data_IF_775596628804
#
_entry.id   IF_775596628804
#
_cell.length_a   1.000
_cell.length_b   1.000
_cell.length_c   1.000
_cell.angle_alpha   90.00
_cell.angle_beta   90.00
_cell.angle_gamma   90.00
#
_symmetry.space_group_name_H-M   'P 1'
#
loop_
_entity.id
_entity.type
_entity.pdbx_description
1 polymer ?
#
# COMPACT_ATOMS: atom_id res chain seq x y z
N UNK A 1 9.99 -34.32 4.61
CA UNK A 1 8.53 -34.00 3.49
C UNK A 1 8.96 -32.51 4.09
N UNK A 2 8.53 -31.05 3.53
CA UNK A 2 9.10 -30.21 4.24
C UNK A 2 7.29 -29.76 4.10
N UNK A 3 6.73 -29.65 5.43
CA UNK A 3 5.38 -29.15 5.34
C UNK A 3 5.46 -27.25 5.08
N UNK A 4 4.60 -26.92 3.97
CA UNK A 4 4.86 -25.30 4.67
C UNK A 4 3.59 -24.90 5.47
N UNK A 5 4.32 -24.48 6.44
CA UNK A 5 3.34 -23.59 8.16
C UNK A 5 2.93 -22.41 7.16
N UNK A 6 1.92 -21.59 7.72
CA UNK A 6 1.61 -20.09 8.18
C UNK A 6 0.99 -20.02 9.45
N UNK A 7 1.74 -19.69 10.18
CA UNK A 7 1.17 -19.28 11.93
C UNK A 7 0.88 -20.68 12.47
N UNK A 8 1.79 -21.76 12.02
CA UNK A 8 0.91 -23.49 12.88
C UNK A 8 0.25 -24.13 12.26
N UNK A 9 -0.40 -23.46 10.94
CA UNK A 9 -1.41 -24.38 10.26
C UNK A 9 -0.41 -24.61 8.83
N UNK A 10 -0.73 -26.21 8.30
CA UNK A 10 -0.76 -26.70 7.04
C UNK A 10 -1.27 -25.51 6.37
N UNK A 11 -0.19 -24.82 5.30
CA UNK A 11 -0.33 -23.60 3.93
C UNK A 11 0.43 -24.15 2.90
N UNK A 12 -0.39 -23.69 1.70
CA UNK A 12 0.37 -23.20 0.41
C UNK A 12 0.72 -21.77 0.05
N UNK A 13 1.21 -21.65 -1.35
CA UNK A 13 1.79 -19.81 -1.52
C UNK A 13 1.94 -20.48 -2.76
N UNK A 14 1.57 -19.19 -3.05
CA UNK A 14 2.15 -18.42 -4.48
C UNK A 14 3.01 -17.33 -4.58
N UNK A 15 4.15 -17.19 -4.90
CA UNK A 15 5.17 -15.87 -5.46
C UNK A 15 4.68 -15.21 -6.30
N UNK A 16 3.62 -13.89 -6.14
CA UNK A 16 3.58 -13.00 -7.30
C UNK A 16 4.47 -12.21 -7.71
N UNK A 17 5.18 -12.30 -9.04
CA UNK A 17 5.97 -11.26 -9.12
C UNK A 17 5.78 -10.38 -10.12
N UNK A 18 5.57 -8.96 -10.19
CA UNK A 18 5.11 -8.35 -11.12
C UNK A 18 6.03 -7.81 -12.40
N UNK A 19 4.99 -8.05 -13.47
CA UNK A 19 5.68 -7.82 -14.74
C UNK A 19 6.17 -6.91 -14.61
N UNK A 20 7.64 -6.77 -15.67
CA UNK A 20 8.53 -5.61 -16.35
C UNK A 20 7.82 -4.27 -16.67
N UNK A 21 7.89 -3.66 -15.60
CA UNK A 21 7.05 -2.12 -16.56
C UNK A 21 5.87 -1.94 -16.03
N UNK A 22 5.21 -2.89 -15.31
CA UNK A 22 3.91 -2.76 -14.64
C UNK A 22 3.49 -1.96 -13.50
N UNK A 23 2.75 -1.12 -13.22
CA UNK A 23 2.72 -0.52 -11.90
C UNK A 23 2.57 -1.58 -10.48
N UNK A 24 2.92 -1.36 -9.52
CA UNK A 24 3.30 -2.59 -8.53
C UNK A 24 1.63 -2.28 -7.18
N UNK A 25 1.02 -1.33 -7.46
CA UNK A 25 0.10 -1.16 -6.73
C UNK A 25 -1.26 -1.44 -7.11
N UNK A 26 -1.16 -1.47 -8.82
CA UNK A 26 -2.74 -1.83 -9.73
C UNK A 26 -2.21 -3.09 -9.65
N UNK A 27 -1.48 -4.11 -9.70
CA UNK A 27 -0.96 -5.31 -9.68
C UNK A 27 -1.78 -5.91 -8.45
N UNK A 28 -0.82 -5.27 -7.42
CA UNK A 28 -1.48 -5.81 -6.00
C UNK A 28 -3.13 -5.64 -5.95
N UNK A 29 -3.53 -4.37 -5.76
CA UNK A 29 -5.13 -4.27 -5.84
C UNK A 29 -5.60 -5.08 -6.63
N UNK A 30 -5.43 -5.44 -8.31
CA UNK A 30 -5.48 -6.41 -9.05
C UNK A 30 -5.69 -8.03 -8.35
N UNK A 31 -4.85 -8.23 -8.10
CA UNK A 31 -4.33 -9.92 -7.04
C UNK A 31 -5.29 -10.06 -6.77
N UNK A 32 -5.80 -8.85 -5.52
CA UNK A 32 -6.10 -8.97 -4.37
C UNK A 32 -7.83 -9.12 -5.16
N UNK A 33 -8.26 -8.53 -5.89
CA UNK A 33 -9.83 -8.37 -6.61
C UNK A 33 -9.78 -9.69 -6.98
N UNK A 34 -9.33 -10.17 -7.78
CA UNK A 34 -9.08 -11.92 -8.25
C UNK A 34 -9.10 -12.57 -7.37
N UNK A 35 -8.57 -12.56 -6.36
CA UNK A 35 -8.52 -13.65 -4.64
C UNK A 35 -9.78 -13.40 -4.26
N UNK A 36 -10.44 -12.34 -4.13
CA UNK A 36 -11.36 -12.17 -3.88
C UNK A 36 -12.96 -12.55 -4.72
N UNK A 37 -12.47 -12.40 -5.41
CA UNK A 37 -14.01 -13.61 -6.83
C UNK A 37 -13.40 -14.78 -6.77
N UNK A 38 -12.26 -15.61 -6.67
CA UNK A 38 -12.05 -16.72 -6.47
C UNK A 38 -12.37 -17.29 -5.04
N UNK A 39 -12.34 -16.68 -4.46
CA UNK A 39 -12.54 -17.23 -2.73
C UNK A 39 -14.01 -17.29 -2.48
N UNK A 40 -14.58 -17.31 -3.25
CA UNK A 40 -16.24 -17.41 -3.02
C UNK A 40 -16.32 -19.33 -3.72
N UNK A 41 -15.74 -19.52 -4.03
CA UNK A 41 -15.69 -21.11 -4.78
C UNK A 41 -14.68 -21.90 -3.33
N UNK A 42 -14.10 -21.50 -2.82
CA UNK A 42 -13.00 -22.08 -1.63
C UNK A 42 -13.95 -23.47 -1.20
N UNK A 43 -13.38 -24.25 -1.22
CA UNK A 43 -13.67 -25.01 0.00
C UNK A 43 -14.00 -25.02 1.40
N UNK A 44 -15.12 -25.48 2.18
CA UNK A 44 -14.98 -24.86 3.73
C UNK A 44 -13.73 -25.01 4.59
N UNK A 45 -13.38 -23.90 5.16
CA UNK A 45 -11.91 -24.03 5.76
C UNK A 45 -10.96 -23.25 5.20
N UNK A 46 -11.14 -22.78 3.95
CA UNK A 46 -9.79 -22.25 3.30
C UNK A 46 -9.33 -21.00 2.98
N UNK A 47 -8.77 -20.03 3.71
CA UNK A 47 -8.48 -18.90 3.64
C UNK A 47 -7.31 -18.06 2.76
N UNK A 48 -7.34 -17.43 2.50
CA UNK A 48 -5.77 -16.75 1.36
C UNK A 48 -5.62 -15.60 2.78
N UNK A 49 -4.34 -15.95 2.98
CA UNK A 49 -3.52 -14.92 3.67
C UNK A 49 -2.07 -14.26 2.88
N UNK A 50 -2.07 -12.98 3.26
CA UNK A 50 -0.97 -12.33 2.71
C UNK A 50 0.24 -11.82 3.50
N UNK A 51 1.15 -12.81 3.65
CA UNK A 51 2.45 -12.88 4.78
C UNK A 51 2.93 -11.85 4.21
N UNK A 52 3.61 -11.39 2.79
CA UNK A 52 4.36 -10.80 2.22
C UNK A 52 3.58 -10.02 0.83
N UNK A 53 3.71 -8.52 1.78
CA UNK A 53 3.37 -7.49 0.46
C UNK A 53 4.07 -6.69 0.51
N UNK A 54 4.78 -5.68 -0.40
CA UNK A 54 5.47 -4.50 -0.58
C UNK A 54 4.47 -3.09 -0.96
N UNK A 55 3.85 -3.48 -1.39
CA UNK A 55 2.90 -2.40 -1.60
C UNK A 55 2.01 -1.96 -0.28
N UNK A 56 1.94 -2.08 0.80
CA UNK A 56 1.39 -1.20 2.38
C UNK A 56 2.40 -0.09 2.39
N UNK A 57 3.67 -0.89 2.10
CA UNK A 57 4.58 0.38 2.48
C UNK A 57 4.84 1.52 1.15
N UNK A 58 4.87 1.28 0.52
CA UNK A 58 4.63 2.19 -0.61
C UNK A 58 3.27 3.12 -0.56
N UNK A 59 2.33 2.59 0.18
CA UNK A 59 1.25 3.71 -0.03
C UNK A 59 1.34 4.08 1.54
N UNK A 60 1.91 3.70 2.30
CA UNK A 60 2.34 4.57 3.62
C UNK A 60 3.54 5.80 2.88
N UNK A 61 4.21 4.99 2.35
CA UNK A 61 5.45 6.27 1.95
C UNK A 61 4.68 7.35 1.15
N UNK A 62 4.16 7.16 0.27
CA UNK A 62 3.14 7.95 -1.12
C UNK A 62 2.40 9.10 0.43
N UNK A 63 1.22 8.62 0.99
CA UNK A 63 1.07 9.46 1.91
C UNK A 63 1.49 10.27 2.95
N UNK A 64 2.72 10.33 3.66
CA UNK A 64 3.85 10.63 4.37
C UNK A 64 4.30 11.52 3.25
N UNK A 65 4.65 11.68 2.15
CA UNK A 65 5.09 12.61 1.75
C UNK A 65 4.15 13.81 0.81
N UNK A 66 3.08 13.11 0.22
CA UNK A 66 2.28 13.61 0.13
C UNK A 66 1.83 14.60 1.91
N UNK A 67 1.66 14.38 2.83
CA UNK A 67 1.39 14.81 4.29
C UNK A 67 2.81 16.38 3.91
N UNK A 68 3.67 15.81 4.27
CA UNK A 68 4.56 16.25 4.36
C UNK A 68 4.92 17.69 3.41
N UNK A 69 4.81 17.48 2.50
CA UNK A 69 4.10 18.44 1.25
C UNK A 69 3.19 19.34 1.68
N UNK A 70 2.09 19.03 2.34
CA UNK A 70 1.34 20.13 2.40
C UNK A 70 1.62 21.05 3.86
N UNK A 71 2.74 20.17 4.96
CA UNK A 71 3.38 21.00 6.02
C UNK A 71 4.28 21.66 5.35
N UNK A 72 4.95 21.79 4.40
CA UNK A 72 6.04 22.37 3.90
C UNK A 72 5.38 23.91 3.15
N UNK A 73 4.42 23.54 2.36
CA UNK A 73 3.28 24.77 1.81
C UNK A 73 3.07 25.30 2.85
N UNK A 74 2.29 25.01 4.24
CA UNK A 74 1.77 25.51 4.69
C UNK A 74 2.98 26.75 6.15
N UNK A 75 3.67 25.79 6.03
CA UNK A 75 5.28 26.38 6.88
C UNK A 75 5.68 28.01 5.74
N UNK A 76 5.86 27.72 4.85
CA UNK A 76 6.01 28.82 3.85
C UNK A 76 5.53 29.70 3.73
N UNK A 77 3.93 29.63 3.23
CA UNK A 77 2.67 30.43 3.87
C UNK A 77 2.87 31.41 5.13
N UNK A 78 3.11 30.88 6.13
CA UNK A 78 3.57 31.18 7.54
C UNK A 78 4.22 31.93 7.97
N UNK A 79 5.88 31.69 6.93
CA UNK A 79 7.00 32.28 7.30
C UNK A 79 6.15 33.92 6.49
N UNK A 80 6.22 33.45 5.07
CA UNK A 80 5.95 34.62 4.87
C UNK A 80 4.88 35.71 4.39
N UNK A 81 3.69 34.89 5.68
CA UNK A 81 2.94 36.11 6.23
C UNK A 81 3.36 37.00 7.25
N UNK A 82 4.32 36.38 7.96
CA UNK A 82 4.68 36.74 9.29
C UNK A 82 5.75 37.74 8.67
N UNK A 83 6.72 37.94 7.69
CA UNK A 83 7.30 38.82 7.39
C UNK A 83 6.74 40.22 6.26
N UNK A 84 5.37 39.66 5.50
CA UNK A 84 5.31 40.58 4.88
C UNK A 84 3.73 41.86 5.46
N UNK A 85 3.47 41.04 6.13
CA UNK A 85 2.34 41.23 7.24
C UNK A 85 1.09 41.84 6.35
N UNK A 86 0.81 40.86 4.72
CA UNK A 86 0.06 41.17 4.34
C UNK A 86 -0.35 40.14 2.88
N UNK A 87 -1.85 39.72 3.07
CA UNK A 87 -2.12 38.60 2.86
C UNK A 87 -1.92 38.49 1.42
N UNK A 88 -2.07 39.10 0.70
CA UNK A 88 -1.98 39.68 -1.28
C UNK A 88 -0.10 39.22 -1.64
N UNK A 89 0.51 39.99 -0.58
CA UNK A 89 1.96 39.40 -0.79
C UNK A 89 2.78 38.36 -0.68
N UNK A 90 2.18 37.14 0.11
CA UNK A 90 1.93 35.87 0.56
C UNK A 90 1.40 35.08 0.42
#
# INVERSE_FOLDING_TARGET
DIQAEFNGKQATGLAIRQAAGANALDTADSVKAKLAELSKFFPPGLKVGYPYETTPFIKVAISEVVKTLFEAILLVFLVMLLFLGNIRAT
#
